data_IF_554345308479
#
_entry.id   IF_554345308479
#
_cell.length_a   1.000
_cell.length_b   1.000
_cell.length_c   1.000
_cell.angle_alpha   90.00
_cell.angle_beta   90.00
_cell.angle_gamma   90.00
#
_symmetry.space_group_name_H-M   'P 1'
#
loop_
_entity.id
_entity.type
_entity.pdbx_description
1 polymer ?
#
# COMPACT_ATOMS: atom_id res chain seq x y z
N UNK A 1 -13.07 -8.54 0.10
CA UNK A 1 -12.44 -7.61 1.24
C UNK A 1 -13.05 -6.39 0.93
N UNK A 2 -13.34 -5.55 0.15
CA UNK A 2 -13.30 -3.87 0.15
C UNK A 2 -14.80 -3.83 0.18
N UNK A 3 -15.85 -4.59 0.58
CA UNK A 3 -17.45 -4.48 0.32
C UNK A 3 -18.49 -4.74 1.10
N UNK A 4 -17.97 -5.03 2.52
CA UNK A 4 -18.89 -5.35 3.84
C UNK A 4 -18.63 -4.02 4.87
N UNK A 5 -19.31 -3.59 5.28
CA UNK A 5 -19.21 -2.76 6.85
C UNK A 5 -18.91 -3.92 7.59
N UNK A 6 -17.71 -3.63 8.59
CA UNK A 6 -17.71 -4.52 10.02
C UNK A 6 -18.58 -4.03 10.94
N UNK A 7 -19.43 -3.09 10.75
CA UNK A 7 -20.44 -2.58 11.81
C UNK A 7 -21.54 -3.73 12.35
N UNK A 8 -22.23 -4.24 11.38
CA UNK A 8 -22.67 -5.33 11.68
C UNK A 8 -22.63 -6.76 12.47
N UNK A 9 -21.16 -7.29 12.46
CA UNK A 9 -20.06 -8.10 12.94
C UNK A 9 -20.38 -8.02 14.68
N UNK A 10 -20.79 -9.59 15.45
CA UNK A 10 -21.07 -10.02 16.62
C UNK A 10 -19.71 -9.56 17.66
N UNK A 11 -20.11 -8.93 18.33
CA UNK A 11 -18.58 -9.20 19.23
C UNK A 11 -17.89 -10.48 20.06
N UNK A 12 -17.05 -10.75 19.95
CA UNK A 12 -15.98 -9.79 19.99
C UNK A 12 -15.19 -9.70 18.63
N UNK A 13 -16.00 -10.52 17.15
CA UNK A 13 -15.36 -10.37 16.41
C UNK A 13 -15.11 -8.81 15.91
N UNK A 14 -15.75 -7.99 16.08
CA UNK A 14 -15.73 -6.45 15.51
C UNK A 14 -14.87 -5.64 16.07
N UNK A 15 -14.90 -6.17 17.39
CA UNK A 15 -13.23 -5.60 18.46
C UNK A 15 -12.00 -6.06 17.74
N UNK A 16 -12.16 -7.48 17.41
CA UNK A 16 -10.42 -7.90 16.89
C UNK A 16 -10.42 -7.35 15.75
N UNK A 17 -11.28 -7.19 14.42
CA UNK A 17 -11.22 -6.59 12.94
C UNK A 17 -10.77 -4.87 13.37
N UNK A 18 -11.16 -4.31 14.65
CA UNK A 18 -10.92 -2.80 14.77
C UNK A 18 -9.52 -3.07 15.42
N UNK A 19 -9.08 -3.58 16.15
CA UNK A 19 -7.68 -3.20 16.32
C UNK A 19 -6.87 -3.84 15.01
N UNK A 20 -6.96 -4.86 14.28
CA UNK A 20 -6.17 -5.32 13.32
C UNK A 20 -6.01 -3.63 12.54
N UNK A 21 -7.10 -3.30 11.91
CA UNK A 21 -6.93 -2.38 11.27
C UNK A 21 -6.75 -0.94 11.47
N UNK A 22 -6.48 -0.69 13.16
CA UNK A 22 -6.25 0.33 13.75
C UNK A 22 -4.36 -0.03 13.87
N UNK A 23 -4.24 -1.08 14.11
CA UNK A 23 -2.62 -1.98 14.33
C UNK A 23 -2.05 -1.50 12.88
N UNK A 24 -2.62 -2.06 11.93
CA UNK A 24 -1.86 -1.29 10.94
C UNK A 24 -1.97 0.17 10.17
N UNK A 25 -2.59 1.16 10.03
CA UNK A 25 -3.08 2.16 10.39
C UNK A 25 -1.65 2.82 11.08
N UNK A 26 -1.76 2.89 12.42
CA UNK A 26 -0.41 2.73 13.18
C UNK A 26 0.80 2.24 12.66
N UNK A 27 0.93 1.10 12.06
CA UNK A 27 2.18 0.72 11.57
C UNK A 27 2.76 1.46 10.24
N UNK A 28 1.71 1.39 9.36
CA UNK A 28 1.79 2.35 8.16
C UNK A 28 2.47 3.73 8.72
N UNK A 29 1.83 4.44 9.84
CA UNK A 29 2.68 5.71 10.41
C UNK A 29 4.03 5.90 11.01
N UNK A 30 4.15 4.38 11.70
CA UNK A 30 5.61 4.40 12.16
C UNK A 30 6.39 3.81 11.30
N UNK A 31 6.16 3.44 10.41
CA UNK A 31 7.36 3.21 8.71
C UNK A 31 7.39 4.72 8.36
N UNK A 32 6.43 5.26 7.87
CA UNK A 32 6.50 6.84 7.79
C UNK A 32 7.71 7.50 8.71
N UNK A 33 7.25 7.66 10.12
CA UNK A 33 8.36 8.43 11.24
C UNK A 33 9.35 7.72 11.12
N UNK A 34 9.77 6.78 10.90
CA UNK A 34 11.33 6.16 10.35
C UNK A 34 12.22 6.46 9.46
N UNK A 35 11.28 6.28 8.36
CA UNK A 35 11.81 7.15 7.07
C UNK A 35 12.16 8.72 7.70
N UNK A 36 11.02 9.36 8.52
CA UNK A 36 11.45 10.76 8.96
C UNK A 36 12.91 10.89 9.91
N UNK A 37 12.73 9.96 10.40
CA UNK A 37 14.11 9.98 11.76
C UNK A 37 15.44 9.56 11.12
N UNK A 38 15.32 8.71 10.15
CA UNK A 38 16.43 8.32 9.19
C UNK A 38 17.19 9.75 8.26
N UNK A 39 16.05 9.88 8.13
CA UNK A 39 16.30 11.32 7.06
C UNK A 39 16.92 12.61 8.13
N UNK A 40 16.52 12.92 9.45
CA UNK A 40 17.15 13.41 10.56
C UNK A 40 18.49 13.41 10.70
N UNK A 41 18.86 11.66 10.56
CA UNK A 41 19.79 11.34 11.42
C UNK A 41 21.08 11.34 10.50
N UNK A 42 20.84 10.42 9.11
CA UNK A 42 21.83 10.60 8.09
C UNK A 42 21.48 11.24 7.25
N UNK A 43 21.11 12.26 7.36
CA UNK A 43 20.38 13.47 6.14
C UNK A 43 21.83 14.55 6.07
N UNK A 44 22.70 14.64 6.36
CA UNK A 44 23.96 15.46 6.85
C UNK A 44 24.66 15.37 6.10
N UNK A 45 24.84 13.61 5.56
CA UNK A 45 25.66 13.30 4.46
C UNK A 45 25.75 12.74 3.30
N UNK A 46 23.81 12.57 3.28
CA UNK A 46 23.30 12.43 1.69
C UNK A 46 22.93 13.31 0.41
N UNK A 47 22.77 13.23 -0.60
CA UNK A 47 22.96 14.15 -1.56
C UNK A 47 21.27 14.58 -1.72
N UNK A 48 21.52 15.76 -1.82
CA UNK A 48 19.80 16.22 -1.87
C UNK A 48 19.02 15.42 -2.69
N UNK A 49 19.18 14.56 -3.51
CA UNK A 49 17.98 13.63 -4.30
C UNK A 49 18.04 12.64 -3.25
N UNK A 50 18.51 11.99 -2.38
CA UNK A 50 18.56 10.79 -1.61
C UNK A 50 17.58 11.26 -0.20
N UNK A 51 17.66 12.69 -0.15
CA UNK A 51 16.85 13.82 1.06
C UNK A 51 15.31 13.15 0.61
N UNK A 52 15.27 13.45 -1.02
CA UNK A 52 13.89 14.36 -1.29
C UNK A 52 13.21 12.84 -1.78
N UNK A 53 13.99 11.80 -1.60
CA UNK A 53 13.60 10.31 -1.85
C UNK A 53 12.89 9.80 -0.43
N UNK A 54 13.81 9.90 0.61
CA UNK A 54 12.87 9.76 1.74
C UNK A 54 12.18 10.34 2.33
N UNK A 55 12.23 11.61 1.73
CA UNK A 55 11.07 12.72 2.41
C UNK A 55 9.19 11.86 1.65
N UNK A 56 9.54 11.76 -0.16
CA UNK A 56 8.76 11.11 -0.52
C UNK A 56 8.46 9.84 0.02
N UNK A 57 9.34 8.71 0.82
CA UNK A 57 8.80 7.72 1.21
C UNK A 57 7.83 8.21 2.52
N UNK A 58 8.35 8.71 3.05
CA UNK A 58 7.54 9.53 4.47
C UNK A 58 6.44 9.90 3.97
N UNK A 59 6.07 10.55 2.83
CA UNK A 59 4.68 10.79 2.48
C UNK A 59 3.50 9.89 2.24
N UNK A 60 4.31 8.98 1.37
CA UNK A 60 3.48 7.61 0.79
C UNK A 60 3.04 6.75 1.87
N UNK A 61 4.18 6.82 2.74
CA UNK A 61 3.54 5.79 4.28
C UNK A 61 2.13 6.45 5.27
N UNK A 62 2.74 7.89 5.05
CA UNK A 62 1.73 8.86 5.69
C UNK A 62 0.35 8.90 5.00
N UNK A 63 0.79 8.74 3.75
CA UNK A 63 -0.92 8.41 2.75
C UNK A 63 -1.34 7.41 3.14
N UNK A 64 -0.86 6.01 2.92
CA UNK A 64 -1.29 5.34 3.48
C UNK A 64 -1.93 4.66 4.73
N UNK A 65 -1.13 5.49 5.62
CA UNK A 65 -1.76 5.40 7.11
C UNK A 65 -3.22 6.46 7.07
N UNK A 66 -3.71 7.32 6.30
CA UNK A 66 -4.39 8.23 6.16
C UNK A 66 -5.72 7.47 6.00
N UNK A 67 -5.25 6.50 4.54
CA UNK A 67 -6.00 5.80 3.92
C UNK A 67 -7.05 4.91 5.10
N UNK A 68 -5.85 4.33 5.61
CA UNK A 68 -6.20 2.79 6.71
C UNK A 68 -7.65 3.79 7.65
N UNK A 69 -7.10 4.72 8.23
CA UNK A 69 -7.96 5.51 9.12
C UNK A 69 -9.68 5.69 8.42
N UNK A 70 -9.08 5.92 7.05
CA UNK A 70 -10.82 6.29 6.89
C UNK A 70 -11.53 5.14 6.49
N UNK A 71 -11.02 4.09 5.92
CA UNK A 71 -11.54 2.61 6.27
C UNK A 71 -11.88 2.27 7.15
N UNK A 72 -11.31 2.49 8.43
CA UNK A 72 -11.86 2.36 9.93
C UNK A 72 -12.94 3.39 10.30
N UNK A 73 -13.29 4.28 10.07
CA UNK A 73 -14.13 4.79 10.15
C UNK A 73 -14.91 4.65 9.42
N UNK A 74 -15.23 4.42 7.97
CA UNK A 74 -15.90 3.57 7.21
C UNK A 74 -16.57 1.82 7.67
N UNK A 75 -15.50 1.08 8.16
CA UNK A 75 -15.99 0.15 8.40
C UNK A 75 -16.60 -0.45 9.80
N UNK A 76 -16.23 0.22 10.89
CA UNK A 76 -16.63 0.37 12.12
C UNK A 76 -18.21 1.60 12.58
N UNK A 77 -18.03 2.56 12.00
CA UNK A 77 -18.45 3.56 12.44
C UNK A 77 -19.72 4.81 11.56
N UNK A 78 -19.47 4.70 10.38
CA UNK A 78 -20.00 5.18 9.24
C UNK A 78 -21.82 4.29 9.16
N UNK A 79 -22.57 5.27 9.31
CA UNK A 79 -24.16 4.98 8.76
C UNK A 79 -24.02 5.06 7.40
N UNK A 80 -25.04 4.13 6.75
CA UNK A 80 -25.38 3.59 5.89
C UNK A 80 -25.27 4.81 4.05
N UNK A 81 -25.99 5.75 4.37
CA UNK A 81 -26.03 7.18 3.95
C UNK A 81 -24.37 7.41 3.64
N UNK A 82 -23.49 7.69 4.80
CA UNK A 82 -22.20 8.20 4.14
C UNK A 82 -21.22 7.14 4.42
N UNK A 83 -21.64 5.84 4.02
CA UNK A 83 -20.69 4.44 4.06
C UNK A 83 -20.16 4.87 2.65
N UNK A 84 -20.97 5.01 1.28
CA UNK A 84 -20.40 4.91 0.45
C UNK A 84 -19.53 6.32 -0.25
N UNK A 85 -19.68 7.19 0.43
CA UNK A 85 -18.81 8.72 0.22
C UNK A 85 -17.51 8.45 0.50
N UNK A 86 -17.37 7.83 1.86
CA UNK A 86 -16.25 7.28 3.03
C UNK A 86 -15.44 6.26 2.30
N UNK A 87 -15.87 5.39 1.60
CA UNK A 87 -15.16 4.38 1.15
C UNK A 87 -15.06 4.70 -0.07
N UNK A 88 -15.52 5.88 -1.08
CA UNK A 88 -14.66 6.35 -1.95
C UNK A 88 -13.54 7.25 -2.11
N UNK A 89 -13.68 7.70 -1.07
CA UNK A 89 -12.81 8.99 -0.65
C UNK A 89 -11.39 7.87 -0.11
N UNK A 90 -11.52 7.07 0.64
CA UNK A 90 -10.83 5.98 1.53
C UNK A 90 -9.90 5.28 0.00
N UNK A 91 -10.28 4.53 -0.83
CA UNK A 91 -9.74 4.25 -1.82
C UNK A 91 -9.09 5.31 -3.04
N UNK A 92 -9.67 6.64 -2.97
CA UNK A 92 -8.63 7.78 -3.91
C UNK A 92 -7.50 8.02 -2.77
N UNK A 93 -7.60 8.11 -1.71
CA UNK A 93 -6.45 7.98 -1.25
C UNK A 93 -5.60 7.08 -1.07
N UNK A 94 -5.88 5.53 -0.98
CA UNK A 94 -5.22 4.54 -1.30
C UNK A 94 -4.59 4.84 -2.72
N UNK A 95 -5.15 5.40 -3.89
CA UNK A 95 -5.06 5.43 -5.56
C UNK A 95 -3.79 6.53 -5.22
N UNK A 96 -3.73 7.62 -4.89
CA UNK A 96 -2.81 9.08 -4.69
C UNK A 96 -1.93 8.35 -3.67
N UNK A 97 -1.92 7.29 -2.73
CA UNK A 97 -0.32 6.80 -2.24
C UNK A 97 0.43 5.90 -3.32
N UNK A 98 -0.58 5.29 -4.36
CA UNK A 98 -0.11 3.82 -4.97
C UNK A 98 0.97 4.68 -6.32
N UNK A 99 -0.20 5.65 -6.62
CA UNK A 99 0.50 6.15 -7.86
C UNK A 99 1.37 7.52 -7.33
N UNK A 100 1.85 8.03 -6.41
CA UNK A 100 2.95 9.11 -5.69
C UNK A 100 3.98 7.67 -5.15
N UNK A 101 3.99 6.43 -5.08
CA UNK A 101 4.90 5.41 -5.16
C UNK A 101 5.31 5.05 -6.09
N UNK A 102 4.92 5.31 -7.56
CA UNK A 102 4.82 4.38 -8.36
C UNK A 102 6.40 5.78 -8.76
N UNK A 103 5.38 7.43 -8.84
CA UNK A 103 6.73 8.34 -9.29
C UNK A 103 7.59 8.40 -9.07
N UNK A 104 7.95 8.07 -7.45
CA UNK A 104 9.08 8.54 -6.78
C UNK A 104 9.69 7.46 -7.08
N UNK A 105 9.23 5.60 -7.14
CA UNK A 105 10.02 4.74 -8.14
C UNK A 105 10.85 4.77 -9.43
N UNK A 106 10.03 5.84 -10.06
CA UNK A 106 10.46 5.85 -11.88
C UNK A 106 11.23 7.04 -11.71
N UNK A 107 11.50 8.29 -10.86
CA UNK A 107 11.67 9.26 -10.61
C UNK A 107 13.10 9.18 -10.03
N UNK A 108 13.68 8.39 -8.90
CA UNK A 108 14.67 7.93 -8.29
C UNK A 108 15.33 6.91 -7.88
N UNK A 109 14.74 5.79 -8.67
CA UNK A 109 15.53 4.43 -8.63
C UNK A 109 15.51 3.95 -10.36
N UNK A 110 14.27 4.23 -11.42
CA UNK A 110 13.86 3.32 -12.19
C UNK A 110 13.73 4.35 -13.39
N UNK A 111 14.77 5.42 -13.76
CA UNK A 111 14.41 6.50 -14.58
C UNK A 111 14.08 5.99 -16.51
N UNK A 112 14.60 4.84 -16.66
CA UNK A 112 14.35 4.07 -17.94
C UNK A 112 13.18 4.30 -18.40
N UNK A 113 11.83 3.68 -17.72
CA UNK A 113 10.91 3.81 -17.89
C UNK A 113 10.01 5.24 -18.39
N UNK A 114 10.38 6.43 -18.21
CA UNK A 114 9.94 7.66 -18.52
C UNK A 114 8.68 7.78 -17.84
N UNK A 115 8.14 7.50 -16.87
CA UNK A 115 7.09 7.57 -15.74
C UNK A 115 5.61 6.64 -16.82
N UNK A 116 6.12 5.91 -17.21
CA UNK A 116 5.20 5.10 -17.73
C UNK A 116 4.38 4.30 -17.11
N UNK A 117 4.82 3.99 -15.67
CA UNK A 117 4.18 3.33 -14.90
C UNK A 117 2.85 4.48 -13.90
N UNK A 118 3.60 5.73 -13.95
CA UNK A 118 2.93 6.65 -12.74
C UNK A 118 1.72 7.08 -13.98
N UNK A 119 2.28 7.17 -14.85
CA UNK A 119 0.73 8.02 -16.47
C UNK A 119 0.11 6.36 -16.56
N UNK A 120 0.06 5.31 -16.50
CA UNK A 120 -0.85 4.01 -16.70
C UNK A 120 -1.48 4.60 -14.99
N UNK A 121 -0.96 4.26 -13.65
CA UNK A 121 -1.52 4.39 -12.73
C UNK A 121 -2.39 5.88 -12.12
N UNK A 122 -2.10 7.25 -13.30
CA UNK A 122 -2.81 8.30 -13.06
C UNK A 122 -3.97 8.15 -13.95
N UNK A 123 -4.00 7.05 -14.74
CA UNK A 123 -5.61 6.94 -15.93
C UNK A 123 -6.45 5.84 -15.03
N UNK A 124 -6.05 4.76 -14.67
CA UNK A 124 -6.71 4.31 -13.41
C UNK A 124 -7.14 5.02 -12.34
N UNK A 125 -6.54 5.82 -11.54
CA UNK A 125 -6.82 7.14 -10.90
C UNK A 125 -8.34 7.99 -11.37
N UNK A 126 -8.49 8.52 -12.39
CA UNK A 126 -8.72 9.07 -13.19
C UNK A 126 -10.60 8.07 -13.98
N UNK A 127 -10.05 7.47 -14.16
CA UNK A 127 -11.21 6.58 -14.57
C UNK A 127 -11.69 5.83 -13.31
N UNK A 128 -11.12 5.74 -12.31
CA UNK A 128 -12.29 5.45 -10.87
C UNK A 128 -13.22 6.80 -10.53
N UNK A 129 -11.99 8.03 -10.67
CA UNK A 129 -13.23 9.12 -10.42
C UNK A 129 -14.43 9.53 -11.40
N UNK A 130 -14.11 9.10 -12.77
CA UNK A 130 -15.32 9.44 -13.42
C UNK A 130 -16.75 8.58 -13.22
N UNK A 131 -16.21 6.80 -12.98
CA UNK A 131 -17.20 5.95 -12.95
C UNK A 131 -17.93 6.07 -11.28
N UNK A 132 -19.58 5.96 -11.64
CA UNK A 132 -20.32 6.62 -10.69
C UNK A 132 -21.02 5.13 -10.11
N UNK A 133 -20.69 4.01 -10.96
CA UNK A 133 -21.70 2.75 -11.10
C UNK A 133 -20.46 2.54 -9.96
N UNK A 134 -21.05 1.70 -8.79
CA UNK A 134 -20.14 1.16 -8.01
C UNK A 134 -19.39 -0.53 -8.19
N UNK A 135 -20.26 -1.03 -9.02
CA UNK A 135 -19.77 -2.37 -9.21
C UNK A 135 -18.52 -2.14 -10.29
N UNK A 136 -18.89 -1.06 -11.08
CA UNK A 136 -17.57 -1.25 -12.54
C UNK A 136 -16.48 -0.02 -11.75
N UNK A 137 -16.73 0.75 -10.32
CA UNK A 137 -15.62 1.26 -10.48
C UNK A 137 -14.65 0.62 -9.50
N UNK A 138 -15.75 -0.97 -8.59
CA UNK A 138 -14.41 -1.36 -7.67
C UNK A 138 -13.61 -2.48 -8.59
N UNK A 139 -14.80 -3.00 -10.07
CA UNK A 139 -13.95 -3.53 -10.32
C UNK A 139 -12.33 -3.23 -11.06
N UNK A 140 -12.64 -1.41 -11.58
CA UNK A 140 -11.52 -1.00 -11.96
C UNK A 140 -10.70 -0.60 -10.81
N UNK A 141 -10.54 -0.37 -9.55
CA UNK A 141 -10.07 -0.32 -8.30
C UNK A 141 -9.23 -1.45 -8.11
N UNK A 142 -9.89 -2.86 -8.24
CA UNK A 142 -8.95 -4.14 -8.09
C UNK A 142 -8.18 -4.06 -9.40
N UNK A 143 -8.34 -3.91 -10.10
CA UNK A 143 -7.32 -4.45 -11.38
C UNK A 143 -5.93 -3.24 -11.05
N UNK A 144 -6.81 -1.87 -10.97
CA UNK A 144 -5.78 -0.53 -11.18
C UNK A 144 -5.01 -1.04 -9.85
N UNK A 145 -5.07 -1.05 -8.49
CA UNK A 145 -4.78 -1.65 -7.57
C UNK A 145 -3.43 -2.48 -7.39
N UNK A 146 -3.63 -3.76 -8.46
CA UNK A 146 -3.24 -5.02 -8.68
C UNK A 146 -1.99 -4.47 -9.62
N UNK A 147 -2.39 -4.02 -10.75
CA UNK A 147 -1.20 -3.11 -11.56
C UNK A 147 -0.12 -2.18 -10.87
N UNK A 148 -1.07 -1.29 -9.62
CA UNK A 148 0.03 -0.03 -9.19
C UNK A 148 1.36 -1.36 -8.41
N UNK A 149 0.60 -2.23 -8.03
CA UNK A 149 1.34 -3.15 -7.15
C UNK A 149 2.46 -3.95 -7.84
N UNK A 150 1.63 -4.81 -8.92
CA UNK A 150 2.71 -5.50 -9.98
C UNK A 150 3.59 -5.24 -10.50
N UNK A 151 3.72 -3.73 -10.71
CA UNK A 151 4.56 -2.78 -11.30
C UNK A 151 6.09 -2.73 -10.60
N UNK A 152 5.95 -2.13 -9.52
CA UNK A 152 7.23 -2.29 -8.28
C UNK A 152 7.41 -3.26 -8.20
N UNK A 153 6.77 -4.74 -7.96
CA UNK A 153 7.37 -5.83 -8.39
C UNK A 153 8.54 -6.36 -9.27
N UNK A 154 8.19 -6.17 -10.60
CA UNK A 154 8.63 -6.51 -11.53
C UNK A 154 10.21 -5.22 -11.96
N UNK A 155 10.07 -4.22 -11.66
CA UNK A 155 10.91 -3.35 -11.33
C UNK A 155 12.26 -3.53 -10.60
N UNK A 156 11.81 -4.02 -9.16
CA UNK A 156 12.38 -4.34 -8.27
C UNK A 156 12.95 -6.53 -8.66
N UNK A 157 12.46 -6.79 -8.63
CA UNK A 157 13.00 -8.14 -9.19
C UNK A 157 13.78 -7.92 -10.36
N UNK A 158 14.01 -7.22 -11.16
CA UNK A 158 14.89 -6.83 -12.15
C UNK A 158 16.14 -6.51 -11.56
N UNK A 159 16.05 -5.81 -10.62
CA UNK A 159 17.17 -5.14 -10.01
C UNK A 159 17.65 -6.08 -9.20
N UNK A 160 17.10 -6.99 -8.32
CA UNK A 160 17.58 -8.42 -7.81
C UNK A 160 18.28 -9.28 -8.70
N UNK A 161 17.97 -9.20 -9.99
CA UNK A 161 18.83 -10.12 -10.61
C UNK A 161 19.56 -9.75 -11.24
N UNK A 162 19.39 -8.02 -11.75
CA UNK A 162 20.83 -7.58 -12.45
C UNK A 162 21.78 -6.88 -11.30
N UNK A 163 21.50 -6.60 -10.41
CA UNK A 163 22.28 -6.27 -9.04
C UNK A 163 23.59 -6.88 -8.29
N UNK A 164 23.67 -6.32 -7.44
CA UNK A 164 25.10 -6.94 -6.52
C UNK A 164 24.88 -6.38 -5.19
N UNK A 165 25.50 -7.08 -4.18
CA UNK A 165 25.90 -6.33 -3.17
C UNK A 165 24.58 -6.17 -1.89
N UNK A 166 24.18 -4.32 -1.75
CA UNK A 166 23.20 -4.38 -1.11
C UNK A 166 22.50 -4.26 -1.54
N UNK A 167 22.28 -3.72 -2.57
CA UNK A 167 21.40 -3.06 -4.10
C UNK A 167 20.21 -4.66 -3.93
N UNK A 168 20.99 -5.62 -4.38
CA UNK A 168 20.23 -6.97 -4.70
C UNK A 168 19.49 -7.43 -3.58
N UNK A 169 20.01 -7.33 -2.80
CA UNK A 169 19.68 -7.37 -0.70
C UNK A 169 18.43 -6.96 -0.84
N UNK A 170 18.80 -5.40 -0.65
CA UNK A 170 17.24 -4.81 -0.48
C UNK A 170 16.02 -4.67 -1.72
N UNK A 171 16.47 -5.17 -2.77
CA UNK A 171 15.54 -5.29 -3.41
C UNK A 171 14.66 -6.70 -3.28
N UNK A 172 15.61 -7.74 -3.00
CA UNK A 172 14.56 -8.80 -2.74
C UNK A 172 14.07 -8.86 -1.37
N UNK A 173 14.31 -7.87 -0.58
CA UNK A 173 13.85 -7.72 0.43
C UNK A 173 12.33 -6.70 0.54
N UNK A 174 12.06 -5.89 -0.39
CA UNK A 174 10.98 -5.28 -1.08
C UNK A 174 9.94 -6.29 -1.89
N UNK A 175 10.84 -7.47 -2.55
CA UNK A 175 9.79 -8.18 -3.59
C UNK A 175 9.29 -9.20 -2.30
N UNK A 176 9.97 -9.52 -1.43
CA UNK A 176 9.39 -10.51 -0.51
C UNK A 176 8.43 -9.38 0.37
N UNK A 177 8.38 -8.17 0.80
CA UNK A 177 7.39 -7.63 1.04
C UNK A 177 6.06 -7.42 -0.16
N UNK A 178 6.07 -7.09 -1.50
CA UNK A 178 4.99 -6.71 -2.14
C UNK A 178 4.76 -8.16 -2.16
N UNK A 179 4.91 -9.44 -2.55
CA UNK A 179 4.28 -11.11 -2.40
C UNK A 179 3.64 -11.32 -1.56
N UNK A 180 4.27 -10.72 -0.07
CA UNK A 180 3.29 -11.00 1.06
C UNK A 180 2.28 -9.82 1.56
N UNK A 181 2.01 -8.83 0.41
CA UNK A 181 1.00 -7.53 0.31
C UNK A 181 0.16 -8.10 -0.52
N UNK A 182 0.36 -8.71 -2.13
CA UNK A 182 -0.35 -9.45 -2.94
C UNK A 182 -0.73 -10.46 -2.22
N UNK A 183 -0.49 -11.52 -1.50
CA UNK A 183 -1.09 -12.58 -0.98
C UNK A 183 -2.33 -12.21 0.06
N UNK A 184 -1.93 -11.29 1.31
CA UNK A 184 -2.74 -10.66 1.92
C UNK A 184 -3.96 -10.10 1.18
N UNK A 185 -4.08 -9.27 0.25
CA UNK A 185 -4.98 -8.53 -0.65
C UNK A 185 -5.78 -9.33 -1.50
N UNK A 186 -5.02 -10.17 -2.33
CA UNK A 186 -5.38 -11.05 -3.44
C UNK A 186 -5.59 -12.71 -3.14
N UNK A 187 -4.29 -12.83 -2.53
CA UNK A 187 -4.55 -14.47 -2.05
C UNK A 187 -5.31 -14.88 -1.19
N UNK A 188 -6.09 -13.92 0.08
CA UNK A 188 -7.14 -14.19 1.10
C UNK A 188 -8.12 -14.07 0.47
N UNK A 189 -8.52 -13.21 -0.62
CA UNK A 189 -9.44 -12.92 -1.48
C UNK A 189 -10.12 -13.72 -2.56
N UNK A 190 -9.39 -14.67 -2.91
CA UNK A 190 -9.51 -15.92 -4.07
C UNK A 190 -9.33 -17.37 -2.98
N UNK A 191 -9.06 -17.43 -1.24
CA UNK A 191 -9.47 -18.05 -0.69
C UNK A 191 -11.03 -18.03 -0.35
N UNK A 192 -11.12 -16.76 0.04
CA UNK A 192 -12.28 -16.49 0.48
C UNK A 192 -13.45 -17.05 -0.59
N UNK A 193 -12.86 -16.51 -1.84
CA UNK A 193 -13.77 -16.55 -3.36
C UNK A 193 -14.55 -18.08 -3.16
N UNK A 194 -13.06 -19.43 -3.04
CA UNK A 194 -12.91 -20.48 -3.20
C UNK A 194 -14.13 -21.31 -2.21
N UNK A 195 -14.28 -20.42 -0.98
CA UNK A 195 -15.03 -21.18 0.18
C UNK A 195 -13.91 -21.78 1.17
N UNK A 196 -12.83 -21.21 0.85
CA UNK A 196 -12.00 -22.27 1.85
C UNK A 196 -11.41 -21.37 2.94
N UNK A 197 -11.45 -20.31 3.23
CA UNK A 197 -11.93 -19.65 4.13
C UNK A 197 -13.04 -18.49 4.05
N UNK A 198 -13.66 -18.09 5.49
CA UNK A 198 -14.76 -17.66 6.12
C UNK A 198 -14.45 -15.54 5.52
N UNK A 199 -15.00 -14.80 5.06
CA UNK A 199 -14.94 -13.43 5.03
C UNK A 199 -14.52 -12.79 6.72
N UNK A 200 -14.60 -13.31 7.79
CA UNK A 200 -14.08 -12.99 8.97
C UNK A 200 -12.50 -13.36 9.24
N UNK A 201 -11.85 -14.61 8.91
CA UNK A 201 -10.81 -14.94 8.70
C UNK A 201 -9.89 -14.39 7.59
N UNK A 202 -10.53 -14.19 6.86
CA UNK A 202 -9.73 -13.97 5.73
C UNK A 202 -9.17 -12.12 6.21
N UNK A 203 -10.46 -11.17 6.78
CA UNK A 203 -9.92 -10.09 7.33
C UNK A 203 -9.15 -10.10 8.79
N UNK A 204 -9.66 -10.87 9.80
CA UNK A 204 -8.29 -10.90 10.60
C UNK A 204 -7.05 -11.16 10.42
N UNK A 205 -7.09 -11.96 9.59
CA UNK A 205 -5.30 -12.35 9.47
C UNK A 205 -4.86 -11.38 8.22
N UNK A 206 -5.88 -10.75 7.54
CA UNK A 206 -5.23 -10.23 6.11
C UNK A 206 -4.70 -8.94 6.65
N UNK A 207 -5.02 -7.98 7.58
CA UNK A 207 -4.33 -6.66 7.83
C UNK A 207 -3.40 -6.66 8.67
N UNK A 208 -2.85 -8.10 9.96
CA UNK A 208 -1.55 -8.04 9.81
C UNK A 208 -0.52 -8.28 8.88
N UNK A 209 -1.15 -9.84 8.49
CA UNK A 209 0.22 -9.77 7.06
C UNK A 209 0.12 -8.92 6.01
N UNK A 210 -0.88 -8.03 5.78
CA UNK A 210 -0.34 -6.72 5.21
C UNK A 210 0.88 -6.22 5.95
N UNK A 211 0.68 -5.52 7.04
CA UNK A 211 1.59 -4.80 8.25
C UNK A 211 2.56 -5.11 7.70
N UNK A 212 3.07 -6.75 7.91
CA UNK A 212 4.65 -7.33 7.69
C UNK A 212 4.56 -7.10 6.54
N UNK A 213 4.11 -7.12 5.31
CA UNK A 213 4.61 -6.54 3.60
C UNK A 213 4.71 -5.42 3.93
N UNK A 214 4.36 -4.28 3.69
CA UNK A 214 4.25 -2.70 4.35
C UNK A 214 5.67 -2.37 5.29
N UNK A 215 6.22 -3.47 6.16
CA UNK A 215 7.79 -3.47 7.06
C UNK A 215 8.64 -3.91 6.29
N UNK A 216 8.50 -4.74 5.16
CA UNK A 216 9.02 -5.28 4.54
C UNK A 216 10.10 -4.16 3.22
N UNK A 217 8.83 -3.99 3.10
CA UNK A 217 8.55 -2.75 1.65
C UNK A 217 9.38 -1.68 2.12
N UNK A 218 8.37 -1.14 3.44
CA UNK A 218 9.67 0.38 3.77
C UNK A 218 10.98 0.22 4.06
N UNK A 219 11.01 -1.05 5.05
CA UNK A 219 12.65 -0.91 5.28
C UNK A 219 13.71 -1.03 4.36
N UNK A 220 13.09 -1.62 3.29
CA UNK A 220 14.03 -1.99 1.72
C UNK A 220 13.63 -0.73 0.78
N UNK A 221 12.83 -0.01 0.76
CA UNK A 221 12.86 1.65 0.35
C UNK A 221 14.02 2.49 0.83
N UNK A 222 13.46 2.89 2.17
CA UNK A 222 14.57 3.79 3.15
C UNK A 222 15.82 3.25 2.90
N UNK A 223 16.84 2.31 3.56
CA UNK A 223 18.27 1.84 2.94
C UNK A 223 18.59 1.43 1.81
N UNK A 224 17.70 1.90 0.59
CA UNK A 224 17.96 1.28 -0.92
C UNK A 224 18.96 2.17 -1.79
N UNK A 225 19.03 3.52 -1.30
CA UNK A 225 20.16 4.67 -2.09
C UNK A 225 21.18 5.07 -1.08
N UNK A 226 21.56 4.35 0.20
CA UNK A 226 22.93 4.72 0.71
C UNK A 226 23.95 4.43 0.02
N UNK A 227 24.13 3.77 -0.99
CA UNK A 227 25.68 3.47 -1.51
C UNK A 227 25.48 4.07 -3.25
N UNK A 228 24.81 4.73 -3.65
CA UNK A 228 25.00 5.42 -4.90
C UNK A 228 26.31 6.77 -4.80
#
# INVERSE_FOLDING_TARGET
MLFVSAYDYPEPIRTIMMISQIATGIGLFLIAFFAFFYYLKEGYFETKRTKSYIIGIASVFSILGLYRFFFFYHDFFAPDENSFVLWRIGNLILLVGLISLNFLLERYIYKKTKYIFTVISMIFGFLYLIIINKTIATIILNIGTFLMILFPLIIHLIIAIRGSGWVRKNALIIVLGIIILSFSFFGLFVLETLGILNTTTSRIFGHPIALVGYIFIGYGLIVMLREE
#
